data_IF_345478283758
#
_entry.id   IF_345478283758
#
_cell.length_a   1.000
_cell.length_b   1.000
_cell.length_c   1.000
_cell.angle_alpha   90.00
_cell.angle_beta   90.00
_cell.angle_gamma   90.00
#
_symmetry.space_group_name_H-M   'P 1'
#
loop_
_entity.id
_entity.type
_entity.pdbx_description
1 polymer ?
#
# COMPACT_ATOMS: atom_id res chain seq x y z
N UNK A 1 -98.04 -104.57 37.60
CA UNK A 1 -98.64 -103.72 38.58
C UNK A 1 -97.86 -102.44 39.05
N UNK A 2 -98.22 -101.03 38.13
CA UNK A 2 -99.18 -100.02 38.81
C UNK A 2 -98.52 -99.28 40.38
N UNK A 3 -98.25 -98.27 39.61
CA UNK A 3 -98.47 -97.40 39.94
C UNK A 3 -98.26 -95.79 40.02
N UNK A 4 -98.70 -95.05 38.77
CA UNK A 4 -97.97 -93.56 38.63
C UNK A 4 -98.20 -92.74 39.97
N UNK A 5 -97.30 -91.55 39.96
CA UNK A 5 -97.56 -91.07 40.83
C UNK A 5 -96.48 -89.49 40.22
N UNK A 6 -97.38 -88.42 39.90
CA UNK A 6 -97.02 -87.27 39.63
C UNK A 6 -95.98 -86.22 40.17
N UNK A 7 -95.07 -85.81 39.18
CA UNK A 7 -93.87 -84.71 39.28
C UNK A 7 -94.35 -83.51 40.32
N UNK A 8 -93.45 -83.07 41.03
CA UNK A 8 -92.71 -81.96 40.24
C UNK A 8 -91.40 -81.77 39.99
N UNK A 9 -90.57 -81.05 39.23
CA UNK A 9 -89.49 -80.70 38.34
C UNK A 9 -89.01 -79.80 39.49
N UNK A 10 -87.72 -80.19 40.05
CA UNK A 10 -86.30 -79.68 40.33
C UNK A 10 -85.05 -79.29 39.74
N UNK A 11 -84.89 -78.29 38.55
CA UNK A 11 -83.87 -77.75 38.42
C UNK A 11 -82.69 -77.72 38.74
N UNK A 12 -81.99 -77.70 37.82
CA UNK A 12 -80.46 -77.92 37.60
C UNK A 12 -79.53 -76.95 38.57
N UNK A 13 -78.47 -77.83 39.08
CA UNK A 13 -77.50 -77.53 40.42
C UNK A 13 -75.79 -77.33 39.29
N UNK A 14 -75.96 -76.73 38.69
CA UNK A 14 -74.44 -76.27 38.13
C UNK A 14 -74.06 -75.29 38.94
N UNK A 15 -72.80 -75.52 39.93
CA UNK A 15 -72.43 -74.86 40.59
C UNK A 15 -72.40 -73.48 40.22
N UNK A 16 -72.75 -72.11 41.39
CA UNK A 16 -72.56 -70.51 40.50
C UNK A 16 -71.13 -70.07 40.08
N UNK A 17 -70.14 -70.63 40.68
CA UNK A 17 -68.97 -70.19 40.59
C UNK A 17 -68.37 -70.27 39.25
N UNK A 18 -69.48 -71.85 38.65
CA UNK A 18 -68.75 -71.94 36.85
C UNK A 18 -69.31 -71.11 35.81
N UNK A 19 -70.57 -70.78 35.92
CA UNK A 19 -71.45 -69.85 35.41
C UNK A 19 -71.03 -68.51 35.11
N UNK A 20 -70.65 -68.16 36.56
CA UNK A 20 -69.83 -66.86 36.64
C UNK A 20 -68.48 -66.39 36.02
N UNK A 21 -67.64 -67.67 35.85
CA UNK A 21 -66.62 -67.28 35.51
C UNK A 21 -66.24 -67.46 33.83
N UNK A 22 -67.34 -68.17 33.27
CA UNK A 22 -67.97 -68.48 31.86
C UNK A 22 -68.47 -67.32 31.08
N UNK A 23 -69.24 -66.73 32.26
CA UNK A 23 -69.77 -64.80 31.54
C UNK A 23 -68.37 -64.05 31.65
N UNK A 24 -67.63 -63.95 32.94
CA UNK A 24 -66.54 -63.24 32.64
C UNK A 24 -65.29 -63.51 31.99
N UNK A 25 -65.48 -64.69 31.01
CA UNK A 25 -64.45 -65.57 29.82
C UNK A 25 -65.07 -64.76 29.12
N UNK A 26 -66.41 -64.98 28.58
CA UNK A 26 -66.95 -64.70 27.37
C UNK A 26 -67.41 -62.91 27.15
N UNK A 27 -67.13 -61.88 28.47
CA UNK A 27 -67.28 -60.54 28.08
C UNK A 27 -66.00 -60.04 28.28
N UNK A 28 -64.80 -60.90 28.87
CA UNK A 28 -63.21 -60.46 28.14
C UNK A 28 -62.90 -61.01 26.91
N UNK A 29 -63.61 -61.59 26.22
CA UNK A 29 -63.06 -62.39 25.02
C UNK A 29 -64.45 -61.14 23.68
N UNK A 30 -65.33 -60.72 24.31
CA UNK A 30 -65.93 -59.70 23.65
C UNK A 30 -65.34 -58.50 23.56
N UNK A 31 -64.49 -57.69 24.73
CA UNK A 31 -63.62 -56.64 24.58
C UNK A 31 -62.55 -57.14 24.18
N UNK A 32 -61.65 -58.08 23.90
CA UNK A 32 -60.78 -58.40 23.50
C UNK A 32 -61.17 -58.82 21.75
N UNK A 33 -61.99 -58.91 21.17
CA UNK A 33 -62.61 -58.69 20.12
C UNK A 33 -62.54 -57.37 19.43
N UNK A 34 -63.41 -56.99 20.32
CA UNK A 34 -63.47 -55.06 20.19
C UNK A 34 -62.28 -54.36 20.07
N UNK A 35 -61.18 -54.41 20.92
CA UNK A 35 -60.25 -54.06 21.38
C UNK A 35 -59.28 -54.45 19.64
N UNK A 36 -59.69 -55.79 19.53
CA UNK A 36 -58.90 -56.03 17.47
C UNK A 36 -59.45 -55.46 16.69
N UNK A 37 -61.06 -54.95 16.76
CA UNK A 37 -61.52 -54.28 15.75
C UNK A 37 -61.05 -53.08 15.58
N UNK A 38 -61.16 -51.91 16.87
CA UNK A 38 -60.59 -50.84 16.40
C UNK A 38 -59.32 -51.08 16.46
N UNK A 39 -58.20 -51.46 17.12
CA UNK A 39 -57.06 -51.67 16.65
C UNK A 39 -56.81 -51.96 14.80
N UNK A 40 -57.58 -53.21 14.38
CA UNK A 40 -57.45 -53.16 12.50
C UNK A 40 -58.64 -51.49 11.69
N UNK A 41 -59.33 -51.27 12.50
CA UNK A 41 -59.77 -49.82 11.78
C UNK A 41 -58.84 -48.75 11.81
N UNK A 42 -57.49 -48.72 12.90
CA UNK A 42 -56.67 -47.64 13.55
C UNK A 42 -55.90 -47.99 12.31
N UNK A 43 -55.51 -49.27 12.06
CA UNK A 43 -54.34 -49.71 10.96
C UNK A 43 -54.56 -49.37 9.23
N UNK A 44 -55.97 -49.46 9.26
CA UNK A 44 -56.52 -49.08 7.75
C UNK A 44 -56.55 -47.67 7.83
N UNK A 45 -57.06 -46.97 8.77
CA UNK A 45 -56.97 -45.52 8.26
C UNK A 45 -55.41 -44.99 8.62
N UNK A 46 -54.41 -45.45 9.09
CA UNK A 46 -52.81 -45.47 9.23
C UNK A 46 -52.76 -45.20 7.55
N UNK A 47 -53.23 -46.57 7.14
CA UNK A 47 -52.91 -47.40 5.71
C UNK A 47 -53.32 -46.08 4.52
N UNK A 48 -54.34 -45.98 4.83
CA UNK A 48 -55.03 -45.25 3.94
C UNK A 48 -54.53 -43.65 4.39
N UNK A 49 -54.22 -42.91 5.07
CA UNK A 49 -53.33 -41.79 4.94
C UNK A 49 -52.17 -41.93 4.57
N UNK A 50 -51.44 -43.26 4.85
CA UNK A 50 -49.94 -43.55 3.87
C UNK A 50 -50.20 -43.46 2.25
N UNK A 51 -51.26 -44.11 2.11
CA UNK A 51 -52.02 -44.36 0.11
C UNK A 51 -52.21 -43.01 0.14
N UNK A 52 -52.81 -41.60 0.63
CA UNK A 52 -53.38 -40.57 0.04
C UNK A 52 -52.35 -39.56 -0.03
N UNK A 53 -51.15 -40.22 -0.28
CA UNK A 53 -49.82 -38.94 -0.50
C UNK A 53 -49.10 -38.85 0.31
N UNK A 54 -49.17 -39.17 1.74
CA UNK A 54 -48.64 -38.53 3.01
C UNK A 54 -46.87 -38.46 2.89
N UNK A 55 -46.44 -40.20 1.89
CA UNK A 55 -45.11 -39.57 1.53
C UNK A 55 -44.41 -39.50 0.37
N UNK A 56 -45.17 -39.12 -0.50
CA UNK A 56 -44.67 -38.44 -1.40
C UNK A 56 -45.31 -36.75 -1.02
N UNK A 57 -45.80 -36.49 0.16
CA UNK A 57 -45.68 -34.71 0.26
C UNK A 57 -44.52 -34.82 1.47
N UNK A 58 -44.08 -35.87 2.19
CA UNK A 58 -42.84 -35.68 3.17
C UNK A 58 -41.35 -35.75 1.75
N UNK A 59 -41.81 -36.39 0.88
CA UNK A 59 -40.62 -36.48 -0.08
C UNK A 59 -40.43 -35.08 -0.74
N UNK A 60 -41.61 -34.24 -1.37
CA UNK A 60 -41.50 -33.18 -1.56
C UNK A 60 -41.12 -31.63 -0.73
N UNK A 61 -41.23 -32.49 0.33
CA UNK A 61 -41.10 -31.12 1.80
C UNK A 61 -39.39 -31.12 1.62
N UNK A 62 -39.07 -32.56 1.81
CA UNK A 62 -37.81 -33.07 1.95
C UNK A 62 -36.87 -31.90 0.42
N UNK A 63 -37.14 -32.38 -0.58
CA UNK A 63 -36.69 -31.98 -1.71
C UNK A 63 -36.47 -30.39 -2.09
N UNK A 64 -37.92 -29.62 -1.25
CA UNK A 64 -37.58 -28.02 -1.24
C UNK A 64 -36.59 -27.58 -0.41
N UNK A 65 -36.61 -28.43 0.68
CA UNK A 65 -36.08 -28.01 1.90
C UNK A 65 -34.13 -28.21 1.95
N UNK A 66 -33.85 -29.44 0.62
CA UNK A 66 -32.43 -29.19 0.09
C UNK A 66 -32.36 -28.61 -0.89
N UNK A 67 -33.01 -28.17 -1.86
CA UNK A 67 -33.10 -26.99 -2.47
C UNK A 67 -32.93 -25.98 -2.37
N UNK A 68 -33.76 -25.42 -1.15
CA UNK A 68 -33.54 -24.64 -0.46
C UNK A 68 -31.98 -24.17 0.13
N UNK A 69 -31.27 -25.11 0.80
CA UNK A 69 -30.01 -25.23 1.66
C UNK A 69 -29.43 -25.51 0.12
N UNK A 70 -29.46 -25.87 -0.52
CA UNK A 70 -28.51 -26.00 -2.07
C UNK A 70 -27.78 -24.20 -2.91
N UNK A 71 -29.40 -23.63 -2.84
CA UNK A 71 -29.46 -22.60 -3.03
C UNK A 71 -28.34 -21.32 -2.17
N UNK A 72 -29.02 -21.74 -0.61
CA UNK A 72 -28.63 -20.76 0.16
C UNK A 72 -26.88 -21.32 0.69
N UNK A 73 -26.53 -22.19 0.25
CA UNK A 73 -24.74 -23.02 0.64
C UNK A 73 -24.01 -22.26 -0.87
N UNK A 74 -24.83 -22.16 -2.17
CA UNK A 74 -24.55 -21.68 -3.13
C UNK A 74 -24.01 -19.65 -2.67
N UNK A 75 -24.89 -19.65 -2.74
CA UNK A 75 -25.16 -18.15 -2.29
C UNK A 75 -23.85 -17.60 -1.10
N UNK A 76 -23.72 -18.08 -0.33
CA UNK A 76 -22.69 -18.15 1.17
C UNK A 76 -21.77 -18.48 0.05
N UNK A 77 -20.89 -19.70 -0.32
CA UNK A 77 -19.94 -19.57 -1.33
C UNK A 77 -19.52 -18.43 -2.16
N UNK A 78 -20.47 -17.90 -2.87
CA UNK A 78 -20.35 -16.77 -3.67
C UNK A 78 -19.76 -15.29 -3.12
N UNK A 79 -20.57 -15.53 -1.63
CA UNK A 79 -20.37 -14.61 -0.77
C UNK A 79 -18.75 -14.41 -0.18
N UNK A 80 -18.53 -15.80 0.40
CA UNK A 80 -16.88 -15.83 0.90
C UNK A 80 -15.85 -15.40 -0.19
N UNK A 81 -16.14 -16.65 -1.53
CA UNK A 81 -15.19 -16.11 -2.74
C UNK A 81 -15.05 -14.21 -2.90
N UNK A 82 -16.38 -14.28 -2.59
CA UNK A 82 -15.86 -12.42 -3.66
C UNK A 82 -15.17 -11.74 -1.86
N UNK A 83 -15.79 -11.78 -0.85
CA UNK A 83 -15.09 -11.41 0.22
C UNK A 83 -13.38 -11.55 0.16
N UNK A 84 -13.20 -12.76 -0.38
CA UNK A 84 -11.71 -13.21 -0.04
C UNK A 84 -11.16 -12.24 -1.08
N UNK A 85 -11.54 -12.77 -2.60
CA UNK A 85 -11.45 -11.56 -3.97
C UNK A 85 -10.48 -10.22 -3.17
N UNK A 86 -11.72 -9.72 -3.01
CA UNK A 86 -11.55 -8.28 -2.53
C UNK A 86 -11.14 -8.27 -1.46
N UNK A 87 -10.70 -8.86 -0.17
CA UNK A 87 -9.52 -8.38 0.38
C UNK A 87 -8.05 -9.20 -0.03
N UNK A 88 -7.84 -10.05 -0.76
CA UNK A 88 -6.18 -10.72 -1.31
C UNK A 88 -5.90 -9.59 -2.35
N UNK A 89 -7.11 -8.65 -3.46
CA UNK A 89 -6.76 -7.74 -4.30
C UNK A 89 -6.64 -6.20 -3.11
N UNK A 90 -7.36 -6.00 -2.24
CA UNK A 90 -7.00 -4.67 -1.66
C UNK A 90 -5.39 -5.17 -0.83
N UNK A 91 -5.01 -6.23 -0.39
CA UNK A 91 -3.97 -6.19 0.28
C UNK A 91 -2.97 -6.59 -1.21
N UNK A 92 -3.52 -7.07 -2.04
CA UNK A 92 -1.80 -6.98 -3.52
C UNK A 92 -1.91 -5.31 -3.80
N UNK A 93 -2.83 -4.52 -3.69
CA UNK A 93 -2.30 -3.19 -4.02
C UNK A 93 -2.07 -2.13 -2.84
N UNK A 94 -2.34 -2.80 -1.49
CA UNK A 94 -1.60 -1.87 -0.94
C UNK A 94 0.19 -2.19 -0.35
N UNK A 95 0.16 -3.61 -1.30
CA UNK A 95 1.70 -4.13 -1.42
C UNK A 95 2.52 -3.03 -2.43
N UNK A 96 1.40 -3.62 -3.70
CA UNK A 96 1.88 -2.79 -4.53
C UNK A 96 2.66 -1.37 -4.51
N UNK A 97 1.33 -0.40 -3.67
CA UNK A 97 1.70 0.58 -3.63
C UNK A 97 2.91 0.65 -2.18
N UNK A 98 3.38 -0.07 -1.68
CA UNK A 98 4.35 0.22 -0.48
C UNK A 98 5.41 0.02 -1.45
N UNK A 99 5.25 -0.62 -2.23
CA UNK A 99 6.95 -1.01 -3.11
C UNK A 99 7.47 -0.01 -4.14
N UNK A 100 6.02 0.59 -5.24
CA UNK A 100 6.20 1.66 -5.50
C UNK A 100 7.27 2.99 -4.39
N UNK A 101 6.32 3.28 -3.75
CA UNK A 101 6.87 4.19 -2.57
C UNK A 101 7.85 4.09 -1.98
N UNK A 102 8.99 2.74 -1.70
CA UNK A 102 9.86 2.72 -1.13
C UNK A 102 10.98 2.37 -2.62
N UNK A 103 10.74 2.25 -3.92
CA UNK A 103 11.40 2.50 -5.50
C UNK A 103 11.87 4.42 -5.55
N UNK A 104 10.94 5.24 -5.39
CA UNK A 104 10.77 6.08 -5.67
C UNK A 104 11.30 7.11 -4.35
N UNK A 105 11.30 6.65 -3.09
CA UNK A 105 12.01 7.05 -2.16
C UNK A 105 13.20 6.76 -2.08
N UNK A 106 13.80 5.46 -2.09
CA UNK A 106 14.93 5.15 -2.58
C UNK A 106 15.69 5.68 -3.52
N UNK A 107 15.26 6.14 -4.70
CA UNK A 107 16.05 7.03 -6.09
C UNK A 107 15.91 8.37 -5.83
N UNK A 108 14.85 8.57 -5.00
CA UNK A 108 14.84 10.11 -4.74
C UNK A 108 16.46 10.65 -3.73
N UNK A 109 16.41 9.52 -2.55
CA UNK A 109 17.48 9.92 -1.66
C UNK A 109 18.95 9.53 -2.27
N UNK A 110 19.34 8.41 -3.46
CA UNK A 110 20.38 8.71 -4.56
C UNK A 110 20.74 9.58 -5.42
N UNK A 111 19.65 10.06 -6.01
CA UNK A 111 19.54 11.65 -6.44
C UNK A 111 20.12 12.76 -5.99
N UNK A 112 19.64 12.75 -4.50
CA UNK A 112 19.97 14.16 -3.50
C UNK A 112 21.33 13.52 -2.96
N UNK A 113 21.89 12.48 -3.03
CA UNK A 113 23.22 12.01 -2.32
C UNK A 113 24.36 12.06 -3.02
N UNK A 114 23.99 12.09 -4.80
CA UNK A 114 24.96 11.99 -5.36
C UNK A 114 26.14 12.96 -5.59
N UNK A 115 27.38 12.50 -5.85
CA UNK A 115 28.66 13.06 -5.54
C UNK A 115 29.01 13.46 -6.70
N UNK A 116 29.25 13.13 -7.75
CA UNK A 116 29.04 13.66 -9.14
C UNK A 116 28.34 13.21 -10.06
N UNK A 117 27.90 13.64 -11.28
CA UNK A 117 27.13 13.38 -11.98
C UNK A 117 26.85 12.12 -12.99
N UNK A 118 27.94 11.33 -12.64
CA UNK A 118 27.86 9.55 -13.11
C UNK A 118 26.80 8.89 -12.02
N UNK A 119 27.23 8.97 -10.68
CA UNK A 119 26.22 8.66 -9.67
C UNK A 119 24.75 9.12 -10.13
N UNK A 120 24.80 10.62 -10.32
CA UNK A 120 23.64 11.36 -10.73
C UNK A 120 22.56 10.20 -11.67
N UNK A 121 23.59 10.44 -12.84
CA UNK A 121 23.06 9.61 -14.18
C UNK A 121 22.93 8.25 -13.60
N UNK A 122 23.84 7.31 -13.08
CA UNK A 122 23.13 5.72 -12.74
C UNK A 122 22.23 6.02 -11.18
N UNK A 123 21.88 6.58 -10.88
CA UNK A 123 20.79 6.76 -9.95
C UNK A 123 19.28 7.15 -10.70
N UNK A 124 19.54 8.31 -11.41
CA UNK A 124 18.72 8.09 -12.65
C UNK A 124 17.86 7.04 -13.31
N UNK A 125 18.89 6.50 -14.16
CA UNK A 125 18.53 5.25 -15.24
C UNK A 125 17.80 4.15 -14.03
N UNK A 126 18.68 3.52 -13.02
CA UNK A 126 18.21 2.73 -11.96
C UNK A 126 17.20 2.90 -11.73
N UNK A 127 16.40 4.40 -11.10
CA UNK A 127 15.31 4.80 -11.22
C UNK A 127 13.59 4.52 -11.83
N UNK A 128 13.87 4.68 -13.55
CA UNK A 128 13.17 5.01 -14.42
C UNK A 128 13.63 3.19 -15.26
N UNK A 129 14.73 2.77 -14.78
CA UNK A 129 14.59 1.04 -15.00
C UNK A 129 13.49 -0.16 -14.38
N UNK A 130 12.93 0.94 -13.30
CA UNK A 130 11.69 0.51 -12.46
C UNK A 130 10.56 0.39 -13.26
N UNK A 131 10.33 1.25 -14.25
CA UNK A 131 9.38 1.78 -14.62
C UNK A 131 9.44 1.70 -16.26
N UNK A 132 10.45 1.03 -17.06
CA UNK A 132 10.48 0.98 -18.24
C UNK A 132 11.55 0.03 -18.44
N UNK A 133 11.31 -1.29 -19.42
CA UNK A 133 11.98 -2.32 -19.88
C UNK A 133 14.02 -1.43 -20.30
N UNK A 134 13.89 -0.67 -20.93
CA UNK A 134 15.05 -0.20 -21.33
C UNK A 134 14.90 1.25 -21.44
N UNK A 135 15.93 1.99 -20.59
CA UNK A 135 16.24 3.45 -20.39
C UNK A 135 17.11 3.79 -21.18
N UNK A 136 17.42 5.17 -21.45
CA UNK A 136 18.50 5.76 -21.97
C UNK A 136 18.60 7.12 -21.33
N UNK A 137 19.90 7.57 -20.85
CA UNK A 137 19.73 9.03 -20.54
C UNK A 137 20.62 10.09 -21.64
N UNK A 138 21.09 11.03 -21.89
CA UNK A 138 20.76 12.46 -22.51
C UNK A 138 21.43 13.60 -21.84
N UNK A 139 22.49 13.80 -21.86
CA UNK A 139 22.90 15.04 -21.53
C UNK A 139 22.88 15.79 -22.88
N UNK A 140 22.06 16.95 -22.25
CA UNK A 140 21.92 18.29 -23.36
C UNK A 140 22.59 19.66 -23.11
N UNK A 141 23.82 19.72 -23.92
CA UNK A 141 25.13 21.32 -23.54
C UNK A 141 24.79 21.33 -24.73
N UNK A 142 24.86 22.72 -24.61
CA UNK A 142 24.71 23.69 -26.45
C UNK A 142 24.51 22.91 -27.31
N UNK A 143 22.67 22.75 -27.35
CA UNK A 143 22.26 22.16 -28.43
C UNK A 143 22.62 21.01 -29.16
N UNK A 144 23.51 20.06 -28.14
CA UNK A 144 24.04 18.92 -28.37
C UNK A 144 23.62 17.71 -27.26
N UNK A 145 23.16 16.58 -27.93
CA UNK A 145 22.86 15.03 -27.15
C UNK A 145 24.12 14.49 -27.10
N UNK A 146 24.40 13.98 -26.00
CA UNK A 146 25.33 12.90 -25.73
C UNK A 146 24.94 11.69 -24.78
N UNK A 147 25.10 10.45 -25.34
CA UNK A 147 24.51 9.52 -24.63
C UNK A 147 25.35 9.58 -23.22
N UNK A 148 24.85 9.24 -22.13
CA UNK A 148 25.51 8.81 -20.85
C UNK A 148 25.68 7.79 -20.26
N UNK A 149 24.18 6.98 -20.52
CA UNK A 149 24.09 5.43 -20.41
C UNK A 149 23.41 5.13 -20.59
N UNK A 150 22.90 3.67 -20.34
CA UNK A 150 21.68 2.83 -20.46
C UNK A 150 20.97 2.21 -19.66
N UNK A 151 20.24 1.38 -19.39
CA UNK A 151 19.55 0.45 -18.62
C UNK A 151 19.01 -0.45 -19.49
N UNK A 152 18.60 -2.03 -19.03
CA UNK A 152 17.95 -3.22 -19.84
C UNK A 152 18.32 -3.14 -20.98
N UNK A 153 19.87 -3.18 -21.22
CA UNK A 153 20.27 -3.80 -22.82
C UNK A 153 20.51 -5.26 -22.21
N UNK A 154 19.87 -5.84 -22.14
CA UNK A 154 19.93 -7.49 -22.68
C UNK A 154 20.44 -7.79 -24.03
N UNK A 155 21.54 -8.00 -24.40
CA UNK A 155 22.24 -8.89 -25.22
C UNK A 155 22.67 -10.07 -24.53
N UNK A 156 21.74 -11.49 -24.75
CA UNK A 156 21.84 -12.35 -24.42
C UNK A 156 22.96 -13.40 -25.61
N UNK A 157 24.27 -13.40 -25.02
CA UNK A 157 25.40 -14.25 -26.04
C UNK A 157 24.70 -15.32 -26.12
N UNK A 158 25.32 -15.93 -26.88
CA UNK A 158 25.19 -17.24 -27.45
C UNK A 158 25.22 -18.53 -26.45
N UNK A 159 26.33 -18.12 -25.09
CA UNK A 159 26.42 -18.89 -23.94
C UNK A 159 25.81 -18.64 -22.69
N UNK A 160 24.60 -18.01 -22.83
CA UNK A 160 23.48 -16.82 -21.99
C UNK A 160 24.47 -16.13 -20.33
N UNK A 161 25.79 -15.98 -20.54
CA UNK A 161 26.13 -14.98 -20.18
C UNK A 161 25.79 -13.57 -20.40
N UNK A 162 25.47 -12.31 -19.59
CA UNK A 162 25.08 -11.27 -19.35
C UNK A 162 26.60 -10.59 -20.01
N UNK A 163 26.49 -10.28 -21.40
CA UNK A 163 27.56 -9.63 -21.54
C UNK A 163 26.93 -7.72 -21.46
N UNK A 164 28.12 -7.41 -20.60
CA UNK A 164 27.89 -6.07 -21.03
C UNK A 164 27.94 -5.60 -22.27
N UNK A 165 26.75 -5.28 -22.97
CA UNK A 165 26.77 -4.38 -24.16
C UNK A 165 27.50 -3.01 -23.80
N UNK A 166 28.76 -2.55 -24.84
CA UNK A 166 29.44 -1.49 -25.03
C UNK A 166 28.58 -0.36 -25.33
N UNK A 167 27.95 0.85 -25.00
CA UNK A 167 27.43 1.40 -25.36
C UNK A 167 28.49 2.25 -26.26
N UNK A 168 27.86 2.57 -27.55
CA UNK A 168 28.22 3.64 -28.79
C UNK A 168 27.89 4.60 -28.01
N UNK A 169 29.37 5.88 -28.47
CA UNK A 169 29.95 7.20 -28.41
C UNK A 169 28.41 7.52 -29.22
N UNK A 170 27.75 8.17 -29.18
CA UNK A 170 26.67 8.96 -29.51
C UNK A 170 27.05 10.78 -29.58
N UNK A 171 27.17 11.21 -30.09
CA UNK A 171 27.18 12.72 -29.90
C UNK A 171 26.27 13.57 -31.14
N UNK A 172 25.18 13.74 -31.14
CA UNK A 172 23.99 14.56 -32.14
C UNK A 172 23.54 16.06 -31.73
N UNK A 173 23.62 16.60 -32.58
CA UNK A 173 22.86 17.62 -32.64
C UNK A 173 20.86 17.69 -32.53
N UNK A 174 20.81 18.20 -31.68
CA UNK A 174 19.31 18.42 -31.47
C UNK A 174 18.39 18.26 -31.86
N UNK A 175 18.67 19.28 -33.25
CA UNK A 175 18.30 20.02 -34.20
C UNK A 175 17.78 18.55 -35.40
N UNK A 176 18.68 17.87 -35.26
CA UNK A 176 18.78 16.84 -36.08
C UNK A 176 17.85 15.62 -35.17
N UNK A 177 17.10 15.32 -34.76
CA UNK A 177 16.34 14.85 -33.87
C UNK A 177 15.24 15.01 -33.43
N UNK A 178 14.08 15.68 -34.31
CA UNK A 178 12.83 16.19 -34.06
C UNK A 178 12.11 15.84 -33.04
N UNK A 179 12.01 15.03 -32.47
CA UNK A 179 11.43 14.29 -30.93
C UNK A 179 12.16 15.00 -29.51
N UNK A 180 13.37 15.11 -29.68
CA UNK A 180 14.57 15.63 -28.94
C UNK A 180 14.05 17.00 -28.80
N UNK A 181 14.39 17.67 -29.92
CA UNK A 181 13.69 19.26 -29.70
C UNK A 181 12.91 19.24 -29.42
N UNK A 182 11.26 18.80 -29.81
CA UNK A 182 10.39 19.05 -29.26
C UNK A 182 10.20 19.23 -27.43
N UNK A 183 11.00 18.41 -26.86
CA UNK A 183 11.44 18.28 -25.34
C UNK A 183 12.12 19.52 -25.06
N UNK A 184 13.49 19.74 -25.51
CA UNK A 184 13.75 20.99 -25.38
C UNK A 184 13.17 22.28 -25.42
N UNK A 185 12.41 22.34 -25.91
CA UNK A 185 11.50 23.90 -26.45
C UNK A 185 10.10 24.02 -25.60
N UNK A 186 9.30 22.29 -25.33
CA UNK A 186 8.37 21.91 -24.60
C UNK A 186 8.83 21.93 -23.25
N UNK A 187 9.87 21.45 -22.72
CA UNK A 187 10.10 21.28 -21.40
C UNK A 187 8.75 20.54 -20.94
N UNK A 188 8.49 19.21 -21.95
CA UNK A 188 7.35 18.52 -21.23
C UNK A 188 7.68 16.97 -22.23
N UNK A 189 6.70 15.75 -21.82
CA UNK A 189 7.11 14.70 -22.41
C UNK A 189 6.63 14.20 -23.28
N UNK A 190 7.68 13.78 -24.09
CA UNK A 190 7.13 13.62 -25.74
C UNK A 190 7.34 12.49 -25.45
N UNK A 191 6.15 11.45 -26.18
CA UNK A 191 5.98 10.45 -26.78
C UNK A 191 5.86 10.21 -28.35
N UNK A 192 6.83 9.61 -28.84
CA UNK A 192 7.62 9.48 -30.33
C UNK A 192 7.41 8.40 -30.83
N UNK A 193 7.77 8.46 -32.49
CA UNK A 193 7.92 7.09 -32.91
C UNK A 193 8.86 6.68 -32.90
N UNK A 194 9.95 5.90 -32.10
CA UNK A 194 11.08 5.11 -32.97
C UNK A 194 12.15 5.50 -33.88
N UNK A 195 11.60 5.92 -34.81
CA UNK A 195 12.10 5.83 -36.07
C UNK A 195 12.92 6.86 -36.23
N UNK A 196 14.30 6.87 -37.67
CA UNK A 196 15.02 8.01 -37.34
C UNK A 196 14.74 9.15 -37.73
N UNK A 197 13.53 9.34 -38.83
CA UNK A 197 12.50 10.94 -38.88
C UNK A 197 12.79 11.55 -37.35
N UNK A 198 12.42 10.55 -36.52
CA UNK A 198 12.40 11.40 -35.31
C UNK A 198 13.16 11.08 -33.97
N UNK A 199 14.51 10.14 -34.27
CA UNK A 199 15.45 10.19 -32.98
C UNK A 199 16.53 10.93 -33.81
N UNK A 200 16.52 10.42 -35.40
CA UNK A 200 17.97 10.82 -35.57
C UNK A 200 18.44 9.12 -35.77
N UNK A 201 19.77 8.88 -36.73
CA UNK A 201 19.91 7.32 -37.70
C UNK A 201 20.19 6.83 -36.15
N UNK A 202 21.60 8.04 -35.38
CA UNK A 202 22.55 7.34 -34.30
C UNK A 202 21.94 6.74 -33.07
N UNK A 203 20.53 7.68 -32.67
CA UNK A 203 19.74 7.12 -31.78
C UNK A 203 18.55 6.00 -32.17
N UNK A 204 18.02 6.46 -33.08
CA UNK A 204 17.20 4.77 -33.38
C UNK A 204 18.09 3.62 -33.88
N UNK A 205 19.38 4.02 -34.63
CA UNK A 205 20.17 2.73 -34.08
C UNK A 205 20.34 1.86 -32.78
N UNK A 206 20.28 2.51 -31.78
CA UNK A 206 20.04 1.86 -29.79
C UNK A 206 18.62 1.38 -30.11
N UNK A 207 17.59 1.62 -30.73
CA UNK A 207 16.40 0.53 -30.27
C UNK A 207 16.77 -0.83 -31.36
N UNK A 208 17.21 -0.75 -32.54
CA UNK A 208 17.37 -2.16 -33.19
C UNK A 208 18.41 -3.13 -32.74
N UNK A 209 19.29 -2.68 -31.64
CA UNK A 209 20.05 -3.55 -31.34
C UNK A 209 18.89 -4.99 -30.67
N UNK A 210 17.86 -4.94 -30.96
CA UNK A 210 16.81 -6.17 -30.21
C UNK A 210 15.77 -6.12 -31.05
N UNK A 211 15.85 -7.69 -31.60
CA UNK A 211 14.92 -8.32 -31.84
C UNK A 211 13.65 -7.75 -32.72
N UNK A 212 14.15 -7.87 -34.19
CA UNK A 212 12.41 -7.82 -35.09
C UNK A 212 11.61 -8.04 -34.73
N UNK A 213 10.27 -6.70 -34.59
CA UNK A 213 9.45 -6.84 -33.57
C UNK A 213 8.75 -6.26 -34.74
N UNK A 214 7.58 -5.76 -36.14
CA UNK A 214 7.75 -5.19 -37.26
C UNK A 214 6.60 -4.36 -36.85
N UNK A 215 6.07 -3.81 -35.75
CA UNK A 215 5.06 -2.95 -35.16
C UNK A 215 6.06 -1.26 -35.06
N UNK A 216 4.74 -0.46 -34.75
CA UNK A 216 4.75 1.16 -34.89
C UNK A 216 5.83 1.42 -33.18
N UNK A 217 6.55 1.31 -33.68
CA UNK A 217 7.35 1.37 -31.87
C UNK A 217 7.65 2.72 -31.41
N UNK A 218 6.80 2.83 -30.31
CA UNK A 218 7.03 3.88 -29.11
C UNK A 218 7.83 4.10 -28.65
N UNK A 219 8.57 5.58 -28.12
CA UNK A 219 9.44 5.71 -27.05
C UNK A 219 8.82 7.04 -26.48
N UNK A 220 9.17 7.10 -24.90
CA UNK A 220 8.88 8.41 -24.15
C UNK A 220 9.62 9.10 -23.83
N UNK A 221 10.01 10.00 -24.83
CA UNK A 221 11.31 11.16 -23.87
C UNK A 221 11.08 11.80 -22.56
N UNK A 222 11.63 11.80 -21.94
CA UNK A 222 11.26 12.77 -20.35
C UNK A 222 12.24 13.89 -20.41
N UNK A 223 11.98 14.82 -19.98
CA UNK A 223 12.96 16.09 -20.02
C UNK A 223 13.07 16.44 -18.66
N UNK A 224 14.46 16.46 -18.02
CA UNK A 224 15.44 16.73 -16.78
C UNK A 224 15.28 18.12 -17.04
N UNK A 225 14.28 18.88 -16.64
CA UNK A 225 14.46 20.19 -16.29
C UNK A 225 14.88 20.64 -15.25
N UNK A 226 16.02 21.79 -15.47
CA UNK A 226 16.82 22.78 -14.28
C UNK A 226 16.08 24.42 -14.54
N UNK A 227 16.58 24.78 -13.25
CA UNK A 227 16.56 25.88 -13.46
C UNK A 227 15.36 26.37 -12.82
N UNK A 228 14.43 25.50 -11.77
CA UNK A 228 13.18 25.89 -11.33
C UNK A 228 13.15 27.28 -10.38
N UNK A 229 14.39 27.70 -10.12
CA UNK A 229 14.16 28.69 -9.37
C UNK A 229 14.79 30.43 -9.94
N UNK A 230 14.99 29.58 -11.18
CA UNK A 230 15.93 30.57 -12.01
C UNK A 230 14.62 31.51 -12.40
N UNK A 231 15.16 32.39 -13.34
CA UNK A 231 14.19 33.33 -14.82
C UNK A 231 13.78 32.41 -15.65
N UNK A 232 14.60 31.40 -16.15
CA UNK A 232 14.71 30.94 -17.38
C UNK A 232 14.81 28.85 -17.27
N UNK A 233 14.13 28.45 -17.41
CA UNK A 233 14.35 27.15 -17.18
C UNK A 233 14.81 26.66 -18.67
N UNK A 234 15.61 24.95 -18.10
CA UNK A 234 16.24 24.43 -19.44
C UNK A 234 16.12 22.98 -19.24
N UNK A 235 15.89 22.64 -20.32
CA UNK A 235 16.35 20.71 -20.14
C UNK A 235 18.15 20.50 -19.74
N UNK A 236 18.10 19.63 -18.88
CA UNK A 236 19.43 19.54 -18.83
C UNK A 236 19.92 17.69 -19.13
N UNK A 237 19.16 17.55 -19.15
CA UNK A 237 19.15 15.75 -19.83
C UNK A 237 18.15 15.24 -20.33
N UNK A 238 17.51 14.61 -20.97
CA UNK A 238 16.30 13.62 -21.84
C UNK A 238 16.66 12.36 -21.30
N UNK A 239 15.61 11.30 -20.54
CA UNK A 239 15.44 10.18 -20.84
C UNK A 239 14.76 9.49 -21.89
N UNK A 240 15.28 8.99 -22.56
CA UNK A 240 14.37 7.97 -23.84
C UNK A 240 13.97 6.64 -23.00
N UNK A 241 12.66 6.44 -22.84
CA UNK A 241 11.90 4.74 -22.43
C UNK A 241 11.41 4.11 -23.57
N UNK A 242 12.35 2.88 -23.78
CA UNK A 242 11.50 2.25 -24.85
C UNK A 242 9.80 1.50 -24.16
N UNK A 243 9.18 1.90 -25.23
CA UNK A 243 7.34 2.24 -25.15
C UNK A 243 7.37 0.78 -25.53
N UNK A 244 7.92 -0.20 -26.29
CA UNK A 244 7.97 -1.66 -26.56
C UNK A 244 6.94 -2.16 -25.57
N UNK A 245 5.55 -2.48 -26.26
CA UNK A 245 5.12 -3.40 -25.29
C UNK A 245 5.46 -4.74 -24.85
N UNK A 246 5.29 -4.78 -23.34
CA UNK A 246 5.76 -6.21 -23.14
C UNK A 246 5.22 -7.17 -23.78
N UNK A 247 5.11 -8.55 -22.78
CA UNK A 247 4.85 -10.00 -23.14
C UNK A 247 3.30 -9.84 -22.64
N UNK A 248 2.81 -8.77 -22.54
CA UNK A 248 1.49 -8.64 -21.78
C UNK A 248 0.68 -7.43 -21.98
N UNK A 249 1.47 -6.24 -23.18
CA UNK A 249 0.79 -5.20 -23.57
C UNK A 249 0.63 -4.30 -22.42
N UNK A 250 1.18 -4.18 -21.08
CA UNK A 250 0.98 -3.02 -20.65
C UNK A 250 1.63 -1.72 -21.11
N UNK A 251 0.65 -0.51 -20.55
CA UNK A 251 1.26 0.75 -21.02
C UNK A 251 2.11 1.00 -19.74
N UNK A 252 3.22 1.82 -20.47
CA UNK A 252 4.44 2.60 -20.06
C UNK A 252 3.49 3.45 -18.83
N UNK A 253 3.89 3.35 -17.63
CA UNK A 253 3.97 4.30 -16.70
C UNK A 253 4.62 5.56 -16.64
N UNK A 254 3.74 6.69 -17.52
CA UNK A 254 4.35 8.04 -17.60
C UNK A 254 4.85 8.70 -16.93
N UNK A 255 3.62 8.86 -15.82
CA UNK A 255 3.51 9.65 -14.27
C UNK A 255 4.73 9.02 -13.51
N UNK A 256 4.70 7.82 -13.53
CA UNK A 256 5.97 7.65 -12.95
C UNK A 256 7.22 7.57 -12.91
N UNK A 257 7.74 7.67 -14.75
CA UNK A 257 9.12 8.46 -14.76
C UNK A 257 8.86 9.48 -14.78
N UNK A 258 7.75 10.58 -14.95
CA UNK A 258 7.95 11.73 -14.52
C UNK A 258 8.00 12.14 -13.76
N UNK A 259 7.55 11.56 -12.42
CA UNK A 259 8.23 11.87 -11.17
C UNK A 259 9.61 11.79 -10.43
N UNK A 260 10.05 10.81 -11.32
CA UNK A 260 11.23 10.52 -11.30
C UNK A 260 12.24 11.48 -12.19
N UNK A 261 11.77 11.77 -13.11
CA UNK A 261 12.26 12.74 -13.71
C UNK A 261 12.23 14.71 -12.84
N UNK A 262 11.26 14.43 -13.18
CA UNK A 262 11.59 15.94 -11.60
C UNK A 262 12.05 15.75 -10.63
N UNK A 263 12.23 14.86 -9.93
CA UNK A 263 13.07 14.63 -8.72
C UNK A 263 14.79 14.33 -9.19
N UNK A 264 14.80 14.12 -10.20
CA UNK A 264 16.26 14.36 -10.90
C UNK A 264 16.50 15.70 -11.08
N UNK A 265 16.10 16.31 -12.33
CA UNK A 265 16.02 17.86 -11.95
C UNK A 265 16.15 18.88 -10.41
N UNK A 266 15.36 18.44 -9.91
CA UNK A 266 15.19 19.26 -8.48
C UNK A 266 16.47 18.63 -7.91
N UNK A 267 17.10 17.71 -8.14
CA UNK A 267 18.06 17.45 -7.33
C UNK A 267 19.92 17.74 -7.94
N UNK A 268 19.47 17.54 -9.22
CA UNK A 268 20.20 18.61 -10.47
C UNK A 268 20.56 20.25 -9.72
N UNK A 269 19.57 20.79 -9.50
CA UNK A 269 19.06 22.17 -9.32
C UNK A 269 19.90 22.48 -7.99
N UNK A 270 19.52 21.69 -7.20
CA UNK A 270 20.73 21.84 -5.91
C UNK A 270 22.08 21.75 -6.07
N UNK A 271 22.68 21.03 -6.61
CA UNK A 271 23.65 20.91 -6.28
C UNK A 271 24.20 21.81 -7.42
N UNK A 272 24.03 22.05 -8.81
CA UNK A 272 23.90 23.46 -9.45
C UNK A 272 24.19 24.57 -8.39
N UNK A 273 23.03 25.01 -7.47
CA UNK A 273 23.36 25.69 -6.31
C UNK A 273 24.55 25.86 -5.68
N UNK A 274 24.56 24.67 -4.71
CA UNK A 274 25.62 24.59 -4.38
C UNK A 274 26.94 24.60 -4.44
N UNK A 275 27.25 24.20 -5.66
CA UNK A 275 28.60 24.43 -6.68
C UNK A 275 28.65 26.01 -6.86
N UNK A 276 27.63 26.77 -6.89
CA UNK A 276 27.93 28.05 -7.56
C UNK A 276 28.17 29.03 -6.14
N UNK A 277 27.56 28.80 -5.00
CA UNK A 277 27.92 29.19 -3.47
C UNK A 277 29.67 28.57 -3.39
N UNK A 278 30.11 27.16 -3.41
CA UNK A 278 31.26 26.89 -3.69
C UNK A 278 32.53 27.83 -4.31
N UNK A 279 32.03 28.00 -5.26
CA UNK A 279 32.80 28.80 -6.47
C UNK A 279 32.74 30.28 -6.31
N UNK A 280 31.71 30.89 -5.47
CA UNK A 280 31.84 32.27 -5.00
C UNK A 280 32.79 32.58 -3.79
N UNK A 281 33.21 31.77 -3.25
CA UNK A 281 33.96 32.46 -2.35
C UNK A 281 35.11 31.35 -2.47
N UNK A 282 36.25 32.73 -2.83
CA UNK A 282 37.69 32.66 -3.48
C UNK A 282 38.53 32.52 -1.92
N UNK A 283 39.36 31.06 -1.67
CA UNK A 283 40.19 31.04 -0.64
C UNK A 283 41.20 32.21 0.29
N UNK A 284 40.63 33.57 0.22
CA UNK A 284 41.15 34.60 0.24
C UNK A 284 40.37 36.04 0.67
N UNK A 285 39.19 35.89 0.52
CA UNK A 285 38.87 37.13 1.06
C UNK A 285 38.12 37.27 2.49
N UNK A 286 38.75 36.99 3.37
CA UNK A 286 38.08 37.85 4.80
C UNK A 286 37.10 38.95 4.88
N UNK A 287 36.09 39.08 4.61
CA UNK A 287 35.37 40.05 4.74
C UNK A 287 34.66 40.08 6.45
N UNK A 288 35.24 40.71 7.21
CA UNK A 288 34.48 40.93 8.94
C UNK A 288 32.93 41.46 8.56
N UNK A 289 32.09 40.53 8.88
CA UNK A 289 31.06 40.36 9.22
C UNK A 289 30.76 41.27 10.48
N UNK A 290 30.67 43.06 10.46
CA UNK A 290 30.59 43.68 11.30
C UNK A 290 29.19 42.95 12.19
N UNK A 291 29.10 42.30 13.36
CA UNK A 291 28.45 41.81 14.14
C UNK A 291 27.32 43.48 14.28
N UNK A 292 26.15 43.53 13.36
CA UNK A 292 24.96 44.38 14.48
C UNK A 292 24.80 43.71 15.59
N UNK A 293 24.27 43.88 16.77
CA UNK A 293 23.98 43.21 17.77
C UNK A 293 22.52 42.76 17.84
N UNK A 294 22.01 41.74 17.01
CA UNK A 294 20.76 41.17 17.11
C UNK A 294 20.42 40.26 18.46
N UNK A 295 19.69 40.20 18.48
CA UNK A 295 19.20 39.25 19.93
C UNK A 295 19.99 37.80 19.99
N UNK A 296 20.66 37.38 20.52
CA UNK A 296 21.26 35.91 20.85
C UNK A 296 20.15 35.23 20.27
N UNK A 297 19.72 34.30 19.47
CA UNK A 297 19.02 33.15 18.93
C UNK A 297 19.41 32.07 19.39
N UNK A 298 19.32 31.39 20.77
CA UNK A 298 19.99 30.44 21.44
C UNK A 298 18.99 29.00 20.50
N UNK A 299 20.01 28.82 19.67
CA UNK A 299 19.79 27.05 19.22
C UNK A 299 19.91 26.60 17.84
N UNK A 300 20.80 27.37 17.42
CA UNK A 300 21.40 27.14 16.51
C UNK A 300 22.03 25.89 16.34
N UNK A 301 21.51 25.01 15.56
CA UNK A 301 22.70 23.58 15.81
C UNK A 301 23.84 23.85 15.68
N UNK A 302 25.26 23.18 16.06
CA UNK A 302 26.14 22.85 15.92
C UNK A 302 26.95 22.69 14.91
N UNK A 303 27.63 23.23 14.15
CA UNK A 303 28.49 22.62 12.77
C UNK A 303 28.83 21.57 13.44
N UNK A 304 28.00 20.65 12.63
CA UNK A 304 27.98 19.23 12.53
C UNK A 304 29.33 18.64 12.49
N UNK A 305 30.09 19.26 11.38
CA UNK A 305 31.74 19.03 10.87
C UNK A 305 32.87 19.20 12.20
N UNK A 306 32.82 19.70 13.07
CA UNK A 306 33.51 20.61 14.16
C UNK A 306 32.88 19.77 15.40
N UNK A 307 32.03 18.34 15.53
CA UNK A 307 31.94 17.57 16.82
C UNK A 307 32.58 16.37 16.69
N UNK A 308 32.76 16.19 17.92
CA UNK A 308 33.61 14.95 17.92
C UNK A 308 32.33 13.41 17.85
N UNK A 309 33.14 12.12 17.24
CA UNK A 309 32.33 11.14 16.71
C UNK A 309 31.22 10.59 17.79
N UNK A 310 31.54 10.60 18.90
CA UNK A 310 30.88 10.55 20.29
C UNK A 310 29.99 11.55 20.31
N UNK A 311 30.00 12.89 20.28
CA UNK A 311 29.14 13.90 20.22
C UNK A 311 28.02 13.58 18.78
N UNK A 312 28.33 13.79 17.96
CA UNK A 312 27.78 13.15 16.98
C UNK A 312 26.64 12.28 17.01
N UNK A 313 26.81 11.03 17.32
CA UNK A 313 26.70 9.83 17.34
C UNK A 313 25.63 10.22 19.13
N UNK A 314 25.48 11.04 19.82
CA UNK A 314 24.71 11.79 20.88
C UNK A 314 23.94 12.69 20.07
N UNK A 315 24.06 13.43 19.51
CA UNK A 315 23.06 14.69 18.31
C UNK A 315 22.03 13.24 17.68
N UNK A 316 22.22 12.48 17.02
CA UNK A 316 21.59 11.59 16.49
C UNK A 316 20.55 10.83 17.34
N UNK A 317 20.79 10.27 18.58
CA UNK A 317 20.09 9.86 19.41
C UNK A 317 19.22 10.84 19.96
N UNK A 318 19.67 11.67 20.54
CA UNK A 318 18.56 13.09 20.80
C UNK A 318 17.34 13.58 19.85
N UNK A 319 18.13 13.30 18.79
CA UNK A 319 16.82 13.66 17.17
C UNK A 319 16.23 12.61 17.15
N UNK A 320 16.65 11.62 16.88
CA UNK A 320 15.75 10.03 17.41
C UNK A 320 14.83 9.99 18.30
N UNK A 321 15.08 10.11 19.65
CA UNK A 321 14.01 10.36 20.83
C UNK A 321 13.14 11.63 20.30
N UNK A 322 13.67 12.65 20.39
CA UNK A 322 12.64 13.60 19.87
C UNK A 322 11.37 13.70 19.06
N UNK A 323 11.91 13.16 17.77
CA UNK A 323 11.45 12.51 16.75
C UNK A 323 10.21 11.33 17.10
N UNK A 324 10.06 10.30 17.72
CA UNK A 324 9.65 8.99 18.20
C UNK A 324 8.71 10.06 19.29
N UNK A 325 8.96 10.57 20.44
CA UNK A 325 8.16 11.02 21.33
C UNK A 325 7.05 12.09 21.09
N UNK A 326 7.52 13.26 19.80
CA UNK A 326 6.61 13.73 19.17
C UNK A 326 5.54 12.94 18.35
N UNK A 327 5.94 12.19 17.60
CA UNK A 327 5.35 11.36 16.73
C UNK A 327 4.09 10.44 17.14
N UNK A 328 4.91 10.18 18.71
CA UNK A 328 3.82 9.09 19.87
C UNK A 328 2.64 10.35 20.05
N UNK A 329 3.14 11.44 20.54
CA UNK A 329 1.80 12.48 20.66
C UNK A 329 0.89 12.56 19.19
N UNK A 330 1.60 13.21 18.12
CA UNK A 330 0.54 13.44 17.30
C UNK A 330 -0.62 12.21 16.94
N UNK A 331 0.64 10.86 17.52
CA UNK A 331 -0.61 9.44 16.82
C UNK A 331 -1.65 9.38 17.62
N UNK A 332 -0.56 9.47 19.20
CA UNK A 332 -1.80 8.67 20.25
C UNK A 332 -2.84 9.82 20.80
N UNK A 333 -2.51 11.29 20.42
CA UNK A 333 -3.60 12.40 20.69
C UNK A 333 -3.51 13.06 20.08
N UNK A 334 -4.39 12.68 18.77
CA UNK A 334 -4.69 13.48 17.97
C UNK A 334 -6.16 14.63 17.94
N UNK A 335 -6.76 14.16 18.72
CA UNK A 335 -7.68 15.31 19.42
C UNK A 335 -6.92 16.28 20.06
N UNK A 336 -6.28 16.06 20.93
CA UNK A 336 -5.56 17.28 21.90
C UNK A 336 -5.06 18.23 20.91
N UNK A 337 -4.02 17.01 20.08
CA UNK A 337 -3.13 17.99 19.42
C UNK A 337 -4.37 19.32 17.74
N UNK A 338 -5.21 18.90 17.81
CA UNK A 338 -6.50 19.53 17.19
C UNK A 338 -6.45 20.68 17.91
N UNK A 339 -7.40 20.06 19.02
CA UNK A 339 -8.31 21.66 19.70
C UNK A 339 -7.08 22.25 19.91
N UNK A 340 -5.44 22.33 20.72
CA UNK A 340 -4.93 22.43 20.86
C UNK A 340 -4.48 23.67 19.41
N UNK A 341 -3.93 23.09 18.39
CA UNK A 341 -4.17 24.01 17.47
C UNK A 341 -5.59 25.49 17.10
N UNK A 342 -6.49 24.62 17.15
CA UNK A 342 -7.62 25.66 16.98
C UNK A 342 -7.52 26.30 18.41
N UNK A 343 -6.98 26.49 19.36
CA UNK A 343 -7.15 27.09 20.38
C UNK A 343 -6.06 27.77 21.06
N UNK A 344 -4.88 27.70 20.06
CA UNK A 344 -3.11 28.14 20.07
C UNK A 344 -2.67 28.31 21.15
N UNK A 345 -2.99 26.74 21.70
CA UNK A 345 -2.87 26.60 23.19
C UNK A 345 -2.26 24.83 23.14
N UNK A 346 -1.45 24.62 22.20
CA UNK A 346 -0.67 23.29 22.24
C UNK A 346 -0.11 22.24 23.23
N UNK A 347 0.33 23.96 24.27
CA UNK A 347 1.45 22.79 25.62
C UNK A 347 -0.02 22.83 26.90
N UNK A 348 -0.81 23.26 26.34
CA UNK A 348 -1.78 23.17 27.53
C UNK A 348 -2.61 21.75 27.08
N UNK A 349 -2.98 21.39 25.82
CA UNK A 349 -3.62 20.14 26.03
C UNK A 349 -2.72 18.89 25.83
N UNK A 350 -1.54 18.87 25.65
CA UNK A 350 -0.42 17.86 25.22
C UNK A 350 0.46 18.06 26.90
N UNK A 351 0.46 19.28 27.80
CA UNK A 351 1.22 19.11 28.80
C UNK A 351 1.81 17.98 29.54
N UNK A 352 1.05 16.52 29.87
CA UNK A 352 1.39 16.16 30.46
C UNK A 352 2.34 15.01 29.75
N UNK A 353 1.78 14.82 28.90
CA UNK A 353 3.58 14.06 27.71
C UNK A 353 4.07 15.00 27.52
N UNK A 354 4.32 16.24 26.99
CA UNK A 354 5.18 17.47 26.82
C UNK A 354 6.11 16.98 27.72
N UNK A 355 5.60 17.80 29.36
CA UNK A 355 6.39 17.76 30.35
C UNK A 355 7.17 16.52 30.56
N UNK A 356 6.71 15.13 30.27
CA UNK A 356 7.58 14.01 30.81
C UNK A 356 8.60 13.91 29.81
N UNK A 357 8.24 14.33 28.30
CA UNK A 357 9.14 14.16 27.30
C UNK A 357 10.43 14.89 27.32
N UNK A 358 10.14 16.22 28.01
CA UNK A 358 11.09 17.62 28.05
C UNK A 358 12.29 17.06 29.41
N UNK A 359 11.04 16.45 30.76
CA UNK A 359 12.23 15.98 31.73
C UNK A 359 12.64 15.00 31.29
N UNK A 360 12.60 13.85 30.57
CA UNK A 360 13.93 12.45 30.05
C UNK A 360 14.08 13.05 28.83
N UNK A 361 14.20 14.34 28.07
CA UNK A 361 15.16 15.14 26.78
C UNK A 361 16.36 15.38 27.54
N UNK A 362 16.14 16.09 28.96
CA UNK A 362 16.62 16.77 30.01
C UNK A 362 17.72 16.18 30.60
N UNK A 363 16.88 15.11 31.08
CA UNK A 363 18.01 14.05 32.23
C UNK A 363 18.47 13.24 31.09
N UNK A 364 18.88 12.70 29.97
CA UNK A 364 19.17 11.90 28.52
C UNK A 364 20.18 12.56 28.23
N UNK A 365 20.36 14.45 27.55
CA UNK A 365 20.63 14.34 26.22
C UNK A 365 21.47 15.85 26.79
N UNK A 366 20.80 16.85 27.53
CA UNK A 366 21.12 17.93 28.30
C UNK A 366 22.74 18.07 28.91
N UNK A 367 22.93 17.23 28.92
CA UNK A 367 24.34 16.90 29.97
C UNK A 367 25.45 16.90 28.97
N UNK A 368 25.09 17.85 27.77
CA UNK A 368 26.84 17.84 27.13
C UNK A 368 26.62 19.32 26.84
N UNK A 369 27.44 19.90 26.84
CA UNK A 369 27.39 21.54 26.54
C UNK A 369 27.25 21.84 25.04
N UNK A 370 27.12 20.84 23.65
CA UNK A 370 26.78 21.23 22.73
C UNK A 370 25.75 20.65 21.94
N UNK A 371 25.05 20.15 22.98
CA UNK A 371 23.57 19.53 22.61
C UNK A 371 22.48 20.61 22.56
N UNK A 372 21.68 20.85 21.63
CA UNK A 372 20.40 21.53 21.34
C UNK A 372 19.34 20.96 21.50
N UNK A 373 18.22 21.29 21.81
CA UNK A 373 16.73 21.09 22.34
C UNK A 373 16.40 20.95 21.03
N UNK A 374 16.66 19.31 20.46
CA UNK A 374 16.08 18.55 19.39
C UNK A 374 14.85 18.94 19.57
N UNK A 375 13.99 18.37 21.00
CA UNK A 375 12.57 18.18 21.73
C UNK A 375 11.80 19.33 20.91
N UNK A 376 12.31 20.63 21.57
CA UNK A 376 11.30 22.01 21.34
C UNK A 376 11.58 22.58 19.75
N UNK A 377 12.39 21.95 19.06
CA UNK A 377 12.75 22.36 17.57
C UNK A 377 11.43 20.89 16.53
N UNK A 378 11.52 19.94 17.57
CA UNK A 378 10.65 18.74 16.68
C UNK A 378 9.08 18.97 17.19
N UNK A 379 8.68 19.70 17.87
CA UNK A 379 7.67 20.42 18.70
C UNK A 379 7.03 21.39 17.52
N UNK A 380 7.88 22.43 17.49
CA UNK A 380 7.58 22.92 16.79
C UNK A 380 7.45 22.75 15.65
N UNK A 381 8.13 22.16 15.04
CA UNK A 381 8.13 21.74 13.73
C UNK A 381 7.09 21.16 13.13
N UNK A 382 6.57 19.70 13.96
CA UNK A 382 5.79 18.69 13.70
C UNK A 382 4.50 19.08 14.50
N UNK A 383 4.32 19.53 15.92
CA UNK A 383 3.06 19.97 16.47
C UNK A 383 2.44 20.69 16.05
N UNK A 384 3.69 22.25 16.01
CA UNK A 384 2.86 23.43 16.10
C UNK A 384 2.97 23.92 14.14
N UNK A 385 3.64 23.18 13.22
CA UNK A 385 3.73 23.58 11.96
C UNK A 385 4.36 24.48 11.62
N UNK A 386 5.64 24.64 12.33
CA UNK A 386 6.74 25.73 11.98
C UNK A 386 6.29 27.38 12.99
N UNK A 387 4.71 27.43 13.34
CA UNK A 387 4.34 28.63 14.13
C UNK A 387 4.54 28.45 15.67
N UNK A 388 5.02 29.33 16.17
CA UNK A 388 5.68 29.38 17.65
C UNK A 388 4.18 29.94 18.57
N UNK A 389 3.26 30.98 17.52
CA UNK A 389 2.26 31.26 18.36
C UNK A 389 1.40 29.94 19.00
N UNK A 390 0.96 29.05 18.26
CA UNK A 390 0.11 27.89 18.40
C UNK A 390 0.54 27.45 19.67
N UNK A 391 2.21 27.46 20.55
CA UNK A 391 2.13 26.29 21.94
C UNK A 391 1.50 27.13 23.00
N UNK A 392 0.91 28.58 22.83
CA UNK A 392 0.63 29.21 24.56
C UNK A 392 1.52 30.08 24.75
N UNK A 393 0.68 31.06 25.46
CA UNK A 393 2.03 31.68 26.68
C UNK A 393 2.58 31.22 28.00
N UNK A 394 1.73 29.69 27.91
CA UNK A 394 2.20 28.83 29.27
C UNK A 394 3.31 28.09 28.70
N UNK A 395 3.88 27.69 27.51
CA UNK A 395 4.93 27.15 27.14
C UNK A 395 6.19 27.60 27.34
N UNK A 396 7.23 26.86 28.50
CA UNK A 396 8.31 27.40 29.17
C UNK A 396 9.44 27.78 27.86
N UNK A 397 9.41 27.40 26.89
CA UNK A 397 10.31 28.01 25.69
C UNK A 397 11.21 26.98 25.46
N UNK A 398 12.46 26.69 24.90
CA UNK A 398 13.43 25.86 24.88
C UNK A 398 13.84 25.33 25.93
N UNK A 399 14.43 24.50 25.68
CA UNK A 399 15.38 24.00 27.43
C UNK A 399 17.02 24.64 27.32
N UNK A 400 17.20 25.64 28.26
CA UNK A 400 18.64 25.65 28.50
C UNK A 400 19.42 24.97 29.44
#
# INVERSE_FOLDING_TARGET
MSVEFIQPDHGDGRRPQEASRDFFRAERDLAREQISAAWQLQVEQIHELIDRGWRDHVARAFDERFDALRVAAEEEIERRVAERLAHETERARASAARELSEKINQTARRLAQAEDLDAWSSALLDGMSAFGRRVWAFSVLSEKLTLEGARGQSGLDQDGVESAVSLPEISLDVAAAPAFQTVVESLDTVISMGAASELGQEIAGLLNGAANGSGERRVCLLPVVVGQSEKQRKVAAIVMVDGAAGPLNAPLDVNALEVVAALAGSALDARQAAQRLTTQVSPGGLIPIAQAPGPKAAGAPPDWQSLTKEDQELHARAQRFARVRVAEMRLYQAEAVCNGREQARLYMALRGEMDRSRAQFKHEFMHSPTMVDYFHMEVLHTLANDDASLLGPEYPGPLV
#
